data_IF_140422063281
#
_entry.id   IF_140422063281
#
_cell.length_a   1.000
_cell.length_b   1.000
_cell.length_c   1.000
_cell.angle_alpha   90.00
_cell.angle_beta   90.00
_cell.angle_gamma   90.00
#
_symmetry.space_group_name_H-M   'P 1'
#
loop_
_entity.id
_entity.type
_entity.pdbx_description
1 polymer ?
#
# COMPACT_ATOMS: atom_id res chain seq x y z
N UNK A 1 10.15 -37.70 -0.72
CA UNK A 1 10.21 -37.01 0.05
C UNK A 1 11.05 -37.56 1.34
N UNK A 2 12.08 -37.17 2.09
CA UNK A 2 12.40 -37.80 3.30
C UNK A 2 11.75 -36.86 4.41
N UNK A 3 11.76 -37.26 6.11
CA UNK A 3 11.93 -36.59 6.62
C UNK A 3 12.50 -35.11 6.99
N UNK A 4 13.85 -35.40 6.49
CA UNK A 4 15.00 -34.29 6.49
C UNK A 4 14.93 -33.50 5.39
N UNK A 5 13.92 -33.88 4.10
CA UNK A 5 13.68 -32.70 2.95
C UNK A 5 12.27 -32.01 3.63
N UNK A 6 11.42 -32.72 4.12
CA UNK A 6 10.33 -32.06 5.34
C UNK A 6 10.52 -30.83 6.23
N UNK A 7 11.80 -31.24 7.22
CA UNK A 7 12.02 -30.58 8.01
C UNK A 7 12.77 -29.10 7.15
N UNK A 8 13.83 -29.33 6.25
CA UNK A 8 14.35 -28.48 5.85
C UNK A 8 13.74 -27.40 4.82
N UNK A 9 12.61 -28.22 4.39
CA UNK A 9 11.74 -26.88 3.61
C UNK A 9 10.55 -26.48 4.93
N UNK A 10 10.07 -27.12 5.67
CA UNK A 10 9.50 -25.99 6.77
C UNK A 10 10.24 -24.57 7.60
N UNK A 11 11.92 -25.13 7.88
CA UNK A 11 12.39 -24.21 8.39
C UNK A 11 13.22 -23.01 7.60
N UNK A 12 13.07 -23.49 6.41
CA UNK A 12 13.24 -22.33 5.39
C UNK A 12 11.83 -21.57 4.83
N UNK A 13 10.58 -22.58 5.30
CA UNK A 13 9.53 -21.10 5.17
C UNK A 13 9.66 -20.30 6.53
N UNK A 14 9.97 -21.22 7.20
CA UNK A 14 9.96 -20.27 8.72
C UNK A 14 10.57 -18.78 8.87
N UNK A 15 11.72 -19.19 8.31
CA UNK A 15 12.93 -17.79 7.96
C UNK A 15 12.14 -16.86 6.98
N UNK A 16 11.72 -17.12 6.28
CA UNK A 16 11.01 -15.86 5.45
C UNK A 16 10.13 -15.55 5.58
N UNK A 17 9.01 -16.19 5.97
CA UNK A 17 7.82 -15.64 6.96
C UNK A 17 8.14 -14.52 8.18
N UNK A 18 9.40 -14.93 9.05
CA UNK A 18 9.76 -14.16 10.10
C UNK A 18 10.38 -13.28 9.51
N UNK A 19 11.14 -12.80 8.09
CA UNK A 19 11.49 -11.80 7.70
C UNK A 19 10.26 -10.80 7.23
N UNK A 20 9.56 -11.20 6.68
CA UNK A 20 8.36 -10.75 6.05
C UNK A 20 7.82 -10.11 7.48
N UNK A 21 7.79 -10.87 8.23
CA UNK A 21 6.63 -10.47 9.39
C UNK A 21 7.68 -8.77 10.21
N UNK A 22 9.52 -9.27 10.05
CA UNK A 22 10.46 -8.07 10.57
C UNK A 22 9.96 -6.89 9.69
N UNK A 23 10.30 -7.22 8.35
CA UNK A 23 9.80 -6.20 7.49
C UNK A 23 8.64 -4.99 7.90
N UNK A 24 7.23 -5.71 8.04
CA UNK A 24 6.29 -5.07 8.50
C UNK A 24 6.45 -4.34 10.36
N UNK A 25 7.66 -5.20 11.10
CA UNK A 25 7.58 -4.14 12.49
C UNK A 25 8.84 -3.62 12.44
N UNK A 26 9.53 -3.29 11.34
CA UNK A 26 10.50 -2.24 10.67
C UNK A 26 9.85 -0.99 10.72
N UNK A 27 8.63 -0.80 9.92
CA UNK A 27 8.13 0.33 9.24
C UNK A 27 7.10 0.07 10.24
N UNK A 28 6.52 -0.36 10.98
CA UNK A 28 5.67 0.40 12.49
C UNK A 28 6.95 0.90 13.07
N UNK A 29 8.14 0.35 13.45
CA UNK A 29 8.99 1.09 14.64
C UNK A 29 9.43 2.10 13.84
N UNK A 30 9.81 2.69 12.47
CA UNK A 30 10.12 3.85 11.97
C UNK A 30 9.30 4.58 11.94
N UNK A 31 8.18 4.34 11.50
CA UNK A 31 7.05 5.60 11.26
C UNK A 31 6.78 6.32 13.06
N UNK A 32 7.05 5.19 13.88
CA UNK A 32 6.63 5.81 15.29
C UNK A 32 8.01 6.43 15.76
N UNK A 33 9.20 6.32 15.30
CA UNK A 33 10.62 6.96 15.33
C UNK A 33 10.66 8.42 14.71
N UNK A 34 9.79 8.41 13.28
CA UNK A 34 8.85 9.46 12.92
C UNK A 34 8.34 10.41 13.24
N UNK A 35 7.53 9.74 14.43
CA UNK A 35 6.81 10.70 15.33
C UNK A 35 5.23 10.72 14.84
N UNK A 36 5.24 9.55 13.66
CA UNK A 36 3.98 8.72 13.03
C UNK A 36 2.51 8.58 14.61
N UNK A 37 1.60 8.88 14.55
CA UNK A 37 0.59 8.58 15.60
C UNK A 37 0.09 7.18 15.10
N UNK A 38 0.20 6.61 16.58
CA UNK A 38 -0.46 4.99 16.53
C UNK A 38 -1.97 5.22 16.06
N UNK A 39 -2.68 5.76 15.94
CA UNK A 39 -3.96 5.62 15.51
C UNK A 39 -4.38 7.11 15.00
N UNK A 40 -5.72 7.18 14.36
CA UNK A 40 -6.47 8.31 14.11
C UNK A 40 -6.04 9.43 15.41
N UNK A 41 -5.99 10.66 15.63
CA UNK A 41 -6.01 11.59 16.37
C UNK A 41 -7.26 11.79 16.79
N UNK A 42 -8.66 11.70 16.07
CA UNK A 42 -9.99 11.71 16.82
C UNK A 42 -9.96 10.41 17.90
N UNK A 43 -9.06 9.61 18.13
CA UNK A 43 -9.41 8.79 19.42
C UNK A 43 -9.73 7.37 19.41
N UNK A 44 -10.65 7.23 18.50
CA UNK A 44 -11.12 5.72 17.85
C UNK A 44 -10.83 5.31 16.67
N UNK A 45 -11.31 3.86 15.91
CA UNK A 45 -10.66 3.45 14.37
C UNK A 45 -12.27 2.99 13.82
N UNK A 46 -12.23 3.77 12.69
CA UNK A 46 -13.36 2.63 11.84
C UNK A 46 -12.87 1.99 10.83
N UNK A 47 -13.43 0.87 10.51
CA UNK A 47 -13.52 -0.09 9.38
C UNK A 47 -12.85 0.40 7.92
N UNK A 48 -13.47 1.61 7.92
CA UNK A 48 -14.05 2.25 6.80
C UNK A 48 -14.13 3.96 6.70
N UNK A 49 -13.26 4.55 6.37
CA UNK A 49 -13.32 5.91 6.17
C UNK A 49 -14.00 6.67 4.53
N UNK A 50 -15.00 6.75 5.04
CA UNK A 50 -15.64 7.24 3.46
C UNK A 50 -15.55 8.50 3.18
N UNK A 51 -15.20 9.54 3.71
CA UNK A 51 -14.41 10.85 3.84
C UNK A 51 -13.41 11.18 3.19
N UNK A 52 -13.00 11.76 2.03
CA UNK A 52 -11.84 11.86 0.89
C UNK A 52 -11.08 13.26 1.43
N UNK A 53 -11.96 14.53 1.67
CA UNK A 53 -11.35 15.92 2.11
C UNK A 53 -11.70 15.77 3.72
N UNK A 54 -11.48 14.76 4.05
CA UNK A 54 -11.66 14.61 5.95
C UNK A 54 -10.41 14.33 6.73
N UNK A 55 -10.03 14.74 8.05
CA UNK A 55 -9.15 14.35 8.93
C UNK A 55 -8.93 12.99 8.92
N UNK A 56 -9.93 12.14 9.07
CA UNK A 56 -9.92 10.70 8.79
C UNK A 56 -9.37 9.78 8.19
N UNK A 57 -9.38 10.19 6.76
CA UNK A 57 -8.29 9.89 5.59
C UNK A 57 -6.95 9.23 6.27
N UNK A 58 -6.70 8.56 5.50
CA UNK A 58 -5.56 7.82 5.77
C UNK A 58 -5.10 7.42 7.56
N UNK A 59 -5.95 7.60 8.16
CA UNK A 59 -6.11 7.25 9.46
C UNK A 59 -6.89 6.02 10.12
N UNK A 60 -7.50 5.35 8.92
CA UNK A 60 -8.32 4.06 9.89
C UNK A 60 -7.77 3.01 9.20
N UNK A 61 -8.52 1.82 9.13
CA UNK A 61 -8.02 0.49 8.81
C UNK A 61 -8.50 0.49 7.33
N UNK A 62 -9.00 1.04 6.26
CA UNK A 62 -9.56 1.26 4.93
C UNK A 62 -9.67 2.97 4.39
N UNK A 63 -9.65 3.12 3.48
CA UNK A 63 -10.28 4.25 3.18
C UNK A 63 -9.97 4.44 1.37
N UNK A 64 -10.28 5.04 0.62
CA UNK A 64 -10.48 5.07 -0.37
C UNK A 64 -9.29 5.40 -1.55
N UNK A 65 -8.01 4.97 -0.59
CA UNK A 65 -6.31 4.66 -1.41
C UNK A 65 -6.38 2.68 -1.02
N UNK A 66 -6.89 2.55 -0.36
CA UNK A 66 -6.97 1.18 0.02
C UNK A 66 -7.13 0.18 -1.22
N UNK A 67 -7.76 0.65 -2.36
CA UNK A 67 -7.87 0.31 -3.57
C UNK A 67 -6.09 -0.29 -4.69
N UNK A 68 -5.72 1.58 -4.13
CA UNK A 68 -4.49 1.39 -4.80
C UNK A 68 -3.30 0.46 -4.18
N UNK A 69 -3.63 -0.08 -3.12
CA UNK A 69 -2.49 -0.91 -2.43
C UNK A 69 -2.74 -2.62 -2.29
N UNK A 70 -3.94 -2.21 -2.75
CA UNK A 70 -4.65 -3.76 -3.34
C UNK A 70 -3.67 -4.04 -5.01
N UNK A 71 -3.87 -3.03 -5.85
CA UNK A 71 -3.11 -3.10 -7.13
C UNK A 71 -2.07 -2.81 -6.61
N UNK A 72 -1.00 -2.17 -5.90
CA UNK A 72 0.21 -2.34 -5.95
C UNK A 72 0.61 -3.78 -4.97
N UNK A 73 -0.05 -4.72 -4.54
CA UNK A 73 0.22 -6.44 -4.71
C UNK A 73 -0.25 -7.02 -5.99
N UNK A 74 -0.62 -6.50 -6.74
CA UNK A 74 -0.60 -6.97 -8.24
C UNK A 74 0.24 -6.81 -8.95
N UNK A 75 0.62 -5.85 -8.92
CA UNK A 75 1.85 -5.05 -9.58
C UNK A 75 3.27 -5.80 -8.67
N UNK A 76 3.41 -5.85 -7.50
CA UNK A 76 4.75 -6.46 -7.05
C UNK A 76 4.83 -7.92 -7.66
N UNK A 77 3.06 -8.73 -7.08
CA UNK A 77 3.12 -10.47 -7.44
C UNK A 77 3.74 -10.31 -9.09
N UNK A 78 3.27 -9.57 -9.57
CA UNK A 78 4.18 -9.60 -11.21
C UNK A 78 5.28 -9.66 -11.03
N UNK A 79 5.75 -8.51 -10.84
CA UNK A 79 6.96 -7.84 -10.58
C UNK A 79 7.82 -9.16 -9.78
N UNK A 80 7.70 -9.32 -8.92
CA UNK A 80 8.29 -10.62 -8.27
C UNK A 80 8.42 -11.89 -9.17
N UNK A 81 7.37 -12.50 -9.64
CA UNK A 81 7.13 -13.10 -10.31
C UNK A 81 8.19 -13.48 -11.55
N UNK A 82 8.02 -12.27 -12.08
CA UNK A 82 9.52 -12.23 -13.26
C UNK A 82 10.84 -12.14 -12.71
N UNK A 83 11.21 -11.35 -11.93
CA UNK A 83 12.60 -11.23 -11.23
C UNK A 83 12.83 -12.57 -10.38
N UNK A 84 12.10 -13.26 -9.38
CA UNK A 84 12.67 -14.53 -8.62
C UNK A 84 11.89 -15.68 -9.18
N UNK A 85 11.81 -15.94 -10.37
CA UNK A 85 11.26 -17.01 -11.07
C UNK A 85 12.56 -18.25 -9.89
N UNK A 86 11.78 -19.52 -9.91
CA UNK A 86 12.24 -20.46 -9.73
C UNK A 86 12.26 -20.56 -7.84
N UNK A 87 11.94 -19.36 -7.14
CA UNK A 87 11.90 -18.72 -5.58
C UNK A 87 10.84 -19.04 -5.06
N UNK A 88 11.09 -19.12 -3.55
CA UNK A 88 9.56 -19.79 -3.16
C UNK A 88 8.79 -18.45 -2.95
N UNK A 89 7.67 -18.56 -2.52
CA UNK A 89 6.53 -17.77 -2.28
C UNK A 89 6.74 -16.57 -1.25
N UNK A 90 7.20 -17.36 -0.28
CA UNK A 90 7.68 -16.48 0.98
C UNK A 90 8.60 -15.05 0.40
N UNK A 91 9.67 -15.30 -0.21
CA UNK A 91 10.72 -14.61 -0.81
C UNK A 91 10.20 -13.90 -1.73
N UNK A 92 9.22 -14.15 -2.45
CA UNK A 92 8.49 -13.23 -3.72
C UNK A 92 7.50 -12.24 -2.53
N UNK A 93 6.78 -12.34 -1.66
CA UNK A 93 6.37 -11.71 -0.69
C UNK A 93 7.42 -10.79 0.00
N UNK A 94 8.50 -11.41 0.46
CA UNK A 94 9.16 -10.67 1.10
C UNK A 94 9.63 -9.23 0.45
N UNK A 95 10.23 -9.41 -0.96
CA UNK A 95 10.38 -8.46 -2.27
C UNK A 95 9.26 -7.40 -2.24
N UNK A 96 7.50 -7.81 -2.44
CA UNK A 96 6.57 -7.08 -1.93
C UNK A 96 6.79 -5.85 -0.60
N UNK A 97 6.76 -6.95 0.38
CA UNK A 97 6.64 -6.20 1.42
C UNK A 97 7.98 -4.87 1.27
N UNK A 98 9.18 -5.27 1.37
CA UNK A 98 10.07 -4.32 1.16
C UNK A 98 10.16 -3.13 0.39
N UNK A 99 9.42 -3.52 -0.69
CA UNK A 99 8.81 -2.20 -1.97
C UNK A 99 7.85 -1.50 -1.50
N UNK A 100 6.62 -1.92 -1.01
CA UNK A 100 5.43 -1.25 0.26
C UNK A 100 6.07 -0.43 1.32
N UNK A 101 6.53 -1.18 2.42
CA UNK A 101 6.94 -0.47 3.18
C UNK A 101 7.92 0.73 2.61
N UNK A 102 8.95 0.13 1.83
CA UNK A 102 9.75 1.10 2.09
C UNK A 102 8.77 2.30 1.07
N UNK A 103 7.79 2.77 0.30
CA UNK A 103 6.94 3.46 -0.27
C UNK A 103 6.39 3.74 1.16
N UNK A 104 5.79 2.83 2.12
CA UNK A 104 4.89 3.70 3.34
C UNK A 104 5.82 4.48 4.32
N UNK A 105 7.47 4.34 3.98
CA UNK A 105 7.74 5.06 4.99
C UNK A 105 8.42 6.72 4.35
N UNK A 106 8.58 6.48 2.85
CA UNK A 106 8.85 7.39 2.34
C UNK A 106 7.57 8.63 1.47
N UNK A 107 6.41 7.85 2.10
CA UNK A 107 5.50 8.76 1.74
C UNK A 107 4.54 9.58 3.37
N UNK A 108 5.01 9.04 3.86
CA UNK A 108 5.13 9.27 5.43
C UNK A 108 6.38 10.46 6.16
N UNK A 109 7.76 10.46 4.56
CA UNK A 109 8.21 11.59 5.71
C UNK A 109 7.63 12.68 4.54
N UNK A 110 8.47 14.04 5.65
CA UNK A 110 8.30 15.14 5.14
C UNK A 110 8.44 15.61 3.70
N UNK A 111 9.71 14.66 2.86
CA UNK A 111 9.76 14.94 1.16
C UNK A 111 8.54 15.01 1.05
N UNK A 112 7.33 13.58 1.07
CA UNK A 112 6.68 13.31 0.03
C UNK A 112 5.22 13.83 1.08
N UNK A 113 5.04 14.00 2.11
CA UNK A 113 3.91 14.84 2.60
C UNK A 113 3.91 16.15 2.71
N UNK A 114 5.22 16.88 2.48
CA UNK A 114 5.09 18.47 1.74
C UNK A 114 5.09 18.43 0.01
N UNK A 115 5.41 17.37 -0.74
CA UNK A 115 5.27 17.62 -1.55
C UNK A 115 3.16 17.19 -1.92
N UNK A 116 2.84 16.57 -0.95
CA UNK A 116 1.53 15.80 -1.37
C UNK A 116 0.69 17.71 -1.13
N UNK A 117 0.92 18.30 0.16
CA UNK A 117 0.62 19.92 0.65
C UNK A 117 0.38 20.72 -0.32
N UNK A 118 1.82 20.69 -1.44
CA UNK A 118 2.10 21.47 -2.17
C UNK A 118 1.62 21.14 -3.34
N UNK A 119 1.74 20.20 -3.94
CA UNK A 119 1.12 19.90 -5.50
C UNK A 119 -0.10 19.38 -5.67
N UNK A 120 -0.69 18.83 -4.78
CA UNK A 120 -2.02 17.99 -4.61
C UNK A 120 -3.31 18.80 -3.86
N UNK A 121 -4.35 18.32 -3.96
CA UNK A 121 -5.88 19.29 -3.11
C UNK A 121 -5.52 18.66 -2.00
N UNK A 122 -4.21 17.92 -1.30
CA UNK A 122 -4.22 17.10 0.11
C UNK A 122 -3.48 18.14 1.16
N UNK A 123 -4.06 19.62 1.21
CA UNK A 123 -3.57 20.94 1.86
C UNK A 123 -3.60 20.69 3.05
N UNK A 124 -4.13 19.54 4.18
CA UNK A 124 -4.47 18.70 4.84
C UNK A 124 -4.30 17.50 5.38
N UNK A 125 -3.16 16.89 4.61
CA UNK A 125 -2.52 16.01 4.64
C UNK A 125 -1.46 15.65 5.26
N UNK A 126 -1.43 15.17 6.68
CA UNK A 126 -0.29 15.20 7.53
C UNK A 126 0.54 13.88 7.89
N UNK A 127 0.18 13.12 6.53
CA UNK A 127 0.70 11.30 6.87
C UNK A 127 -0.23 10.46 7.14
N UNK A 128 -0.14 9.77 7.17
CA UNK A 128 -1.13 8.10 7.94
C UNK A 128 -1.12 7.94 8.88
N UNK A 129 -1.76 7.63 9.70
CA UNK A 129 -1.78 6.93 10.84
C UNK A 129 -0.69 5.09 10.91
N UNK A 130 0.22 5.26 11.97
CA UNK A 130 0.93 3.63 12.02
C UNK A 130 -0.40 2.57 11.53
N UNK A 131 -1.34 2.58 12.10
CA UNK A 131 -2.50 1.99 12.12
C UNK A 131 -2.88 1.65 10.13
N UNK A 132 -2.76 2.55 9.77
CA UNK A 132 -3.24 2.79 8.80
C UNK A 132 -2.63 2.37 7.26
N UNK A 133 -1.17 2.78 7.20
CA UNK A 133 -0.20 2.45 6.87
C UNK A 133 0.21 1.24 6.93
N UNK A 134 0.08 0.18 8.06
CA UNK A 134 0.67 -1.32 8.25
C UNK A 134 -0.90 -1.52 7.47
N UNK A 135 -2.00 -1.30 7.57
CA UNK A 135 -3.12 -2.27 6.91
C UNK A 135 -3.01 -1.84 5.29
N UNK A 136 -2.58 -0.91 4.82
CA UNK A 136 -2.24 -0.56 3.52
C UNK A 136 -1.04 -1.13 2.87
N UNK A 137 0.10 -1.51 3.84
CA UNK A 137 1.03 -3.12 3.85
C UNK A 137 -0.01 -4.36 3.83
N UNK A 138 -1.38 -4.98 4.51
CA UNK A 138 -1.92 -5.62 4.89
C UNK A 138 -2.92 -5.71 3.43
N UNK A 139 -3.46 -4.89 2.55
CA UNK A 139 -4.34 -4.51 1.66
C UNK A 139 -3.45 -4.85 0.30
N UNK A 140 -2.03 -4.47 0.42
CA UNK A 140 -0.95 -5.14 -0.77
C UNK A 140 -0.52 -6.64 -0.55
N UNK A 141 -0.87 -7.16 0.54
CA UNK A 141 -0.63 -8.50 0.85
C UNK A 141 -1.84 -9.12 0.43
N UNK A 142 -2.94 -8.87 0.73
CA UNK A 142 -4.26 -9.38 -0.31
C UNK A 142 -4.04 -9.41 -1.30
N UNK A 143 -3.88 -8.05 -2.14
CA UNK A 143 -3.51 -7.83 -3.37
C UNK A 143 -2.61 -8.93 -4.24
N UNK A 144 -1.50 -9.20 -3.71
CA UNK A 144 -0.60 -10.27 -3.73
C UNK A 144 -0.83 -11.83 -3.99
N UNK A 145 -1.86 -12.09 -3.07
CA UNK A 145 -2.24 -13.34 -2.39
C UNK A 145 -3.61 -13.65 -3.71
N UNK A 146 -4.31 -12.66 -4.06
CA UNK A 146 -5.20 -12.81 -4.70
C UNK A 146 -4.51 -12.99 -6.20
N UNK A 147 -3.50 -11.93 -6.55
CA UNK A 147 -3.01 -12.28 -8.17
C UNK A 147 -2.15 -13.24 -8.47
N UNK A 148 -1.60 -14.09 -7.21
CA UNK A 148 -1.23 -15.27 -7.04
C UNK A 148 -1.92 -16.47 -7.64
N UNK A 149 -3.47 -16.32 -7.29
CA UNK A 149 -4.28 -17.36 -7.86
C UNK A 149 -5.11 -16.76 -9.15
N UNK A 150 -5.72 -15.60 -8.70
CA UNK A 150 -6.52 -14.87 -9.62
C UNK A 150 -6.05 -15.24 -11.54
N UNK A 151 -6.79 -15.36 -12.29
CA UNK A 151 -6.63 -15.40 -14.20
C UNK A 151 -6.24 -14.19 -14.41
N UNK A 152 -5.50 -13.91 -14.91
CA UNK A 152 -4.48 -12.54 -14.89
C UNK A 152 -5.50 -11.65 -15.79
N UNK A 153 -6.28 -12.15 -16.48
CA UNK A 153 -7.32 -11.18 -17.22
C UNK A 153 -8.07 -10.50 -16.33
N UNK A 154 -8.49 -11.60 -14.93
CA UNK A 154 -9.52 -10.96 -13.71
C UNK A 154 -8.52 -9.97 -13.03
N UNK A 155 -7.24 -10.05 -13.01
CA UNK A 155 -6.62 -9.52 -11.84
C UNK A 155 -6.52 -8.17 -12.80
N UNK A 156 -6.15 -7.90 -13.97
CA UNK A 156 -5.81 -6.79 -14.58
C UNK A 156 -8.06 -5.95 -14.76
N UNK A 157 -8.61 -6.48 -14.76
CA UNK A 157 -10.03 -6.33 -15.41
C UNK A 157 -10.30 -5.57 -13.48
N UNK A 158 -9.87 -5.96 -12.75
CA UNK A 158 -10.04 -5.41 -10.95
C UNK A 158 -9.30 -4.20 -10.47
N UNK A 159 -7.90 -4.25 -11.01
CA UNK A 159 -7.16 -3.20 -11.57
C UNK A 159 -7.75 -2.00 -12.23
N UNK A 160 -7.69 -1.98 -13.41
CA UNK A 160 -8.81 -0.88 -14.22
C UNK A 160 -10.09 -0.37 -13.78
N UNK A 161 -10.81 -1.79 -13.15
CA UNK A 161 -12.16 -1.24 -12.21
C UNK A 161 -12.16 -0.87 -11.18
N UNK A 162 -10.84 -0.81 -10.00
CA UNK A 162 -10.34 -0.07 -9.11
C UNK A 162 -9.83 1.16 -9.47
N UNK A 163 -9.00 1.76 -10.45
CA UNK A 163 -8.70 3.10 -10.98
C UNK A 163 -9.77 3.82 -11.54
N UNK A 164 -11.08 3.27 -12.47
CA UNK A 164 -11.51 4.10 -13.15
C UNK A 164 -12.91 4.32 -12.24
N UNK A 165 -12.99 3.28 -10.89
CA UNK A 165 -14.11 3.68 -9.66
C UNK A 165 -13.81 4.61 -8.77
N UNK A 166 -12.48 4.73 -8.18
CA UNK A 166 -11.76 5.63 -7.23
C UNK A 166 -11.81 7.20 -8.02
N UNK A 167 -11.03 6.92 -9.65
CA UNK A 167 -11.25 8.04 -10.30
C UNK A 167 -11.99 9.11 -10.71
N UNK A 168 -13.84 8.20 -10.63
CA UNK A 168 -14.86 9.04 -10.54
C UNK A 168 -15.61 9.32 -9.75
N UNK A 169 -15.52 8.43 -8.33
CA UNK A 169 -15.72 8.72 -7.00
C UNK A 169 -15.34 9.69 -6.64
N UNK A 170 -14.03 9.16 -6.39
CA UNK A 170 -13.22 10.39 -5.18
C UNK A 170 -12.53 11.67 -5.99
N UNK A 171 -12.48 11.60 -7.67
CA UNK A 171 -11.81 12.05 -8.68
C UNK A 171 -10.02 11.85 -8.35
N UNK A 172 -9.53 10.85 -7.89
CA UNK A 172 -8.11 10.92 -7.68
C UNK A 172 -8.03 8.95 -7.14
N UNK A 173 -6.93 8.99 -8.22
CA UNK A 173 -6.39 7.21 -8.29
C UNK A 173 -5.35 7.21 -8.00
N UNK A 174 -4.91 6.11 -8.29
CA UNK A 174 -3.13 5.36 -7.55
C UNK A 174 -2.71 6.69 -9.36
N UNK A 175 -2.86 6.24 -10.25
CA UNK A 175 -2.35 6.70 -11.59
C UNK A 175 -2.01 8.48 -11.46
N UNK A 176 -3.55 9.59 -11.25
CA UNK A 176 -3.34 10.54 -11.02
C UNK A 176 -2.57 11.21 -9.96
N UNK A 177 -2.95 10.05 -8.54
CA UNK A 177 -2.30 10.77 -7.50
C UNK A 177 -0.45 10.32 -7.49
N UNK A 178 0.25 9.74 -9.02
CA UNK A 178 1.69 9.64 -9.40
C UNK A 178 1.68 10.50 -10.15
N UNK A 179 0.69 10.41 -10.87
CA UNK A 179 1.22 11.79 -12.20
C UNK A 179 1.55 12.96 -11.24
N UNK A 180 0.69 13.67 -10.20
CA UNK A 180 -0.05 14.91 -9.18
C UNK A 180 1.71 14.80 -8.67
N UNK A 181 2.28 13.62 -8.24
CA UNK A 181 3.46 13.48 -7.65
C UNK A 181 4.76 13.84 -8.39
N UNK A 182 5.14 13.25 -9.53
CA UNK A 182 6.35 13.29 -9.87
C UNK A 182 5.93 14.58 -10.82
N UNK A 183 5.08 14.92 -11.35
CA UNK A 183 4.76 16.08 -12.64
C UNK A 183 3.61 16.61 -12.25
N UNK A 184 3.17 17.81 -11.27
CA UNK A 184 2.10 18.26 -11.10
C UNK A 184 1.68 19.03 -12.28
N UNK A 185 0.18 18.49 -12.56
CA UNK A 185 -0.53 19.34 -13.91
C UNK A 185 -2.16 19.91 -13.30
N UNK A 186 -2.01 21.06 -13.64
CA UNK A 186 -3.31 22.31 -13.24
C UNK A 186 -4.40 21.42 -13.97
N UNK A 187 -4.35 20.94 -15.00
CA UNK A 187 -6.00 20.17 -15.48
C UNK A 187 -6.63 18.77 -14.57
N UNK A 188 -5.10 17.94 -13.63
CA UNK A 188 -5.42 17.29 -12.93
C UNK A 188 -6.21 17.83 -11.44
N UNK A 189 -5.04 18.70 -11.16
CA UNK A 189 -5.88 19.38 -9.73
C UNK A 189 -7.19 20.18 -10.03
N UNK A 190 -7.47 20.87 -11.00
CA UNK A 190 -8.85 21.36 -11.59
C UNK A 190 -9.92 20.12 -11.52
N UNK A 191 -9.41 18.94 -12.10
CA UNK A 191 -10.23 17.65 -11.74
C UNK A 191 -10.55 17.20 -10.41
N UNK A 192 -9.31 17.13 -9.98
CA UNK A 192 -9.35 16.42 -8.39
C UNK A 192 -9.91 17.75 -7.55
N UNK A 193 -10.08 18.87 -7.34
CA UNK A 193 -10.60 20.14 -6.68
C UNK A 193 -12.68 20.38 -6.91
N UNK A 194 -12.92 19.54 -7.80
CA UNK A 194 -14.84 19.78 -8.17
C UNK A 194 -15.28 18.53 -6.96
N UNK A 195 -14.48 17.79 -5.86
CA UNK A 195 -15.35 17.46 -4.43
C UNK A 195 -15.40 18.31 -3.88
#
# INVERSE_FOLDING_TARGET
MSAAEAEYRVRHQTFWFAACLAVLIIQIAAEYMMGRVPICACGYVKLWEGGVNTSGNSQHLSDWYTPSHIIHGFLFYGLAHLILRGKPLAARLLLALAIESGWELLENSPLIIDRYRTATIALDYYGDSILNSAMDTVFMCVGFFFARRAPVALTVAIAIFFEIFTGYVIRDNLTLNVVMLIWPVEAIKVWQSGL
#
